data_IF_147517791593
#
_entry.id   IF_147517791593
#
_cell.length_a   1.000
_cell.length_b   1.000
_cell.length_c   1.000
_cell.angle_alpha   90.00
_cell.angle_beta   90.00
_cell.angle_gamma   90.00
#
_symmetry.space_group_name_H-M   'P 1'
#
loop_
_entity.id
_entity.type
_entity.pdbx_description
1 polymer ?
#
# COMPACT_ATOMS: atom_id res chain seq x y z
N UNK A 1 -22.11 -7.24 5.33
CA UNK A 1 -20.88 -7.89 5.51
C UNK A 1 -19.83 -7.47 3.93
N UNK A 2 -18.67 -6.94 4.25
CA UNK A 2 -17.82 -6.63 3.37
C UNK A 2 -16.90 -7.80 3.29
N UNK A 3 -16.36 -8.19 1.82
CA UNK A 3 -15.45 -9.01 1.66
C UNK A 3 -14.00 -9.54 2.79
N UNK A 4 -13.78 -8.24 2.88
CA UNK A 4 -12.25 -7.77 3.66
C UNK A 4 -12.49 -8.21 5.56
N UNK A 5 -13.91 -8.50 5.95
CA UNK A 5 -14.12 -8.72 7.24
C UNK A 5 -13.48 -10.76 7.62
N UNK A 6 -13.49 -11.06 6.37
CA UNK A 6 -13.11 -12.43 6.40
C UNK A 6 -11.50 -12.54 5.90
N UNK A 7 -11.12 -12.08 6.10
CA UNK A 7 -9.31 -11.82 6.01
C UNK A 7 -8.87 -11.79 7.32
N UNK A 8 -7.84 -11.99 7.35
CA UNK A 8 -7.01 -12.28 8.67
C UNK A 8 -6.56 -10.49 9.21
N UNK A 9 -6.59 -10.48 10.31
CA UNK A 9 -6.04 -8.74 10.67
C UNK A 9 -4.77 -7.90 9.95
N UNK A 10 -4.12 -8.70 9.55
CA UNK A 10 -3.01 -8.09 9.03
C UNK A 10 -3.18 -8.26 7.56
N UNK A 11 -3.55 -9.29 7.07
CA UNK A 11 -4.32 -9.10 5.44
C UNK A 11 -5.58 -7.45 5.21
N UNK A 12 -6.09 -7.47 6.23
CA UNK A 12 -6.70 -6.33 6.28
C UNK A 12 -6.40 -4.59 6.45
N UNK A 13 -5.31 -4.75 7.28
CA UNK A 13 -4.39 -3.75 7.05
C UNK A 13 -3.71 -3.35 5.98
N UNK A 14 -2.82 -4.28 5.21
CA UNK A 14 -2.26 -4.74 4.11
C UNK A 14 -3.02 -4.07 2.96
N UNK A 15 -4.06 -4.54 3.05
CA UNK A 15 -5.27 -4.04 1.83
C UNK A 15 -5.60 -2.87 2.19
N UNK A 16 -5.83 -2.43 3.44
CA UNK A 16 -6.11 -0.95 3.65
C UNK A 16 -4.91 0.19 2.99
N UNK A 17 -3.98 -0.28 3.30
CA UNK A 17 -2.98 0.37 3.10
C UNK A 17 -2.87 0.57 1.93
N UNK A 18 -2.36 -0.38 0.86
CA UNK A 18 -2.68 -0.56 -0.55
C UNK A 18 -3.91 0.65 -1.22
N UNK A 19 -4.93 0.18 -0.75
CA UNK A 19 -5.97 0.80 -0.90
C UNK A 19 -5.88 2.42 -0.87
N UNK A 20 -5.33 2.94 0.30
CA UNK A 20 -4.95 4.38 0.52
C UNK A 20 -3.92 4.98 -0.47
N UNK A 21 -2.98 4.23 -0.67
CA UNK A 21 -1.75 4.63 -1.45
C UNK A 21 -2.76 4.92 -2.87
N UNK A 22 -3.33 3.93 -3.25
CA UNK A 22 -3.88 3.90 -4.68
C UNK A 22 -4.94 4.92 -5.10
N UNK A 23 -5.97 5.35 -4.16
CA UNK A 23 -7.10 6.27 -3.90
C UNK A 23 -6.34 7.89 -3.69
N UNK A 24 -5.59 7.80 -3.08
CA UNK A 24 -5.08 9.27 -2.91
C UNK A 24 -4.32 9.57 -4.14
N UNK A 25 -3.67 8.68 -4.85
CA UNK A 25 -2.90 9.13 -6.31
C UNK A 25 -2.03 10.12 -6.21
N UNK A 26 -1.58 10.35 -4.70
CA UNK A 26 -0.20 10.80 -4.61
C UNK A 26 0.20 10.48 -3.35
N UNK A 27 1.96 10.69 -3.08
CA UNK A 27 2.50 9.94 -2.13
C UNK A 27 1.89 10.49 -0.48
N UNK A 28 1.20 9.41 0.30
CA UNK A 28 0.92 9.72 1.85
C UNK A 28 1.98 9.23 2.76
N UNK A 29 1.42 10.68 3.48
CA UNK A 29 3.01 10.09 4.57
C UNK A 29 2.61 9.06 5.56
N UNK A 30 3.47 8.47 6.05
CA UNK A 30 4.32 6.95 7.34
C UNK A 30 3.16 7.70 8.40
N UNK A 31 3.40 8.57 8.68
CA UNK A 31 2.46 9.72 9.97
C UNK A 31 1.05 9.52 9.91
N UNK A 32 0.49 9.68 8.72
CA UNK A 32 -1.01 9.70 8.11
C UNK A 32 -1.46 8.22 8.36
N UNK A 33 -0.92 7.47 7.50
CA UNK A 33 -0.71 5.89 7.55
C UNK A 33 -0.94 5.13 9.06
N UNK A 34 -0.13 5.83 9.93
CA UNK A 34 0.25 5.31 11.62
C UNK A 34 -1.48 5.34 12.06
N UNK A 35 -1.78 6.68 12.06
CA UNK A 35 -3.02 7.22 12.46
C UNK A 35 -4.05 7.28 11.96
N UNK A 36 -4.30 6.84 10.92
CA UNK A 36 -5.67 6.19 10.12
C UNK A 36 -5.99 4.54 10.16
N UNK A 37 -5.07 3.88 10.26
CA UNK A 37 -4.85 2.68 10.30
C UNK A 37 -4.64 2.16 12.11
N UNK A 38 -4.62 2.83 12.91
CA UNK A 38 -4.04 2.89 14.37
C UNK A 38 -3.26 1.77 14.82
N UNK A 39 -2.14 1.76 13.65
CA UNK A 39 -0.60 0.94 14.01
C UNK A 39 0.77 1.71 14.24
N UNK A 40 1.50 0.70 15.30
CA UNK A 40 2.51 1.54 15.47
C UNK A 40 3.52 1.89 13.90
N UNK A 41 4.41 2.60 13.99
CA UNK A 41 5.43 2.95 12.54
C UNK A 41 6.33 1.73 12.38
N UNK A 42 6.62 0.44 13.49
CA UNK A 42 7.44 -1.05 12.98
C UNK A 42 6.45 -2.01 12.21
N UNK A 43 5.37 -1.67 13.05
CA UNK A 43 3.92 -2.41 12.02
C UNK A 43 3.99 -1.82 10.60
N UNK A 44 3.78 -0.74 10.19
CA UNK A 44 4.05 -0.13 9.32
C UNK A 44 4.63 -0.19 8.09
N UNK A 45 5.89 -0.64 9.01
CA UNK A 45 7.58 -0.30 8.08
C UNK A 45 7.62 -1.90 7.22
N UNK A 46 7.26 -2.57 8.59
CA UNK A 46 6.91 -4.00 8.04
C UNK A 46 5.55 -4.52 6.99
N UNK A 47 5.13 -4.21 6.88
CA UNK A 47 3.59 -4.00 5.95
C UNK A 47 4.18 -3.24 4.64
N UNK A 48 4.47 -2.39 4.62
CA UNK A 48 5.08 -1.60 3.46
C UNK A 48 5.79 -2.72 2.94
N UNK A 49 7.45 -2.92 3.84
CA UNK A 49 8.59 -4.28 3.24
C UNK A 49 7.56 -5.69 2.64
N UNK A 50 6.66 -6.37 3.28
CA UNK A 50 5.64 -7.09 3.17
C UNK A 50 5.20 -6.97 1.25
N UNK A 51 4.50 -5.54 1.64
CA UNK A 51 3.51 -5.40 0.12
C UNK A 51 4.61 -4.93 -0.98
N UNK A 52 5.95 -4.38 -0.73
CA UNK A 52 6.76 -4.34 -1.96
C UNK A 52 7.27 -5.44 -2.31
N UNK A 53 7.29 -6.60 -1.49
CA UNK A 53 7.38 -8.10 -1.95
C UNK A 53 6.51 -8.51 -2.42
N UNK A 54 5.46 -8.62 -2.58
CA UNK A 54 4.29 -8.70 -2.76
C UNK A 54 4.16 -8.48 -4.77
N UNK A 55 4.51 -6.93 -4.64
CA UNK A 55 4.08 -6.22 -5.68
C UNK A 55 5.34 -6.58 -6.99
N UNK A 56 6.73 -6.73 -6.43
CA UNK A 56 7.58 -7.09 -6.90
C UNK A 56 7.75 -7.39 -8.59
N UNK A 57 6.71 -8.65 -8.57
CA UNK A 57 6.30 -9.30 -9.83
C UNK A 57 6.16 -8.25 -10.85
N UNK A 58 5.25 -7.36 -10.05
CA UNK A 58 4.23 -6.45 -10.95
C UNK A 58 4.81 -5.19 -11.54
N UNK A 59 5.93 -5.06 -10.65
CA UNK A 59 6.88 -4.17 -10.33
C UNK A 59 7.98 -4.58 -12.02
N UNK A 60 8.21 -5.63 -12.13
CA UNK A 60 9.01 -5.90 -13.01
C UNK A 60 8.43 -6.11 -14.52
N UNK A 61 7.12 -6.34 -14.45
CA UNK A 61 6.60 -6.30 -15.63
C UNK A 61 6.02 -5.28 -15.60
N UNK A 62 6.11 -3.97 -15.38
CA UNK A 62 5.75 -2.54 -15.48
C UNK A 62 4.69 -2.03 -15.12
N UNK A 63 4.03 -3.06 -14.49
CA UNK A 63 2.34 -2.73 -14.64
C UNK A 63 2.09 -1.83 -13.56
N UNK A 64 3.01 -1.59 -12.20
CA UNK A 64 2.77 -0.94 -11.30
C UNK A 64 3.87 -0.19 -10.45
N UNK A 65 4.07 0.92 -10.18
CA UNK A 65 5.52 1.44 -9.75
C UNK A 65 4.89 1.57 -7.81
N UNK A 66 5.69 1.33 -7.28
CA UNK A 66 5.70 1.27 -5.72
C UNK A 66 7.10 2.12 -5.35
N UNK A 67 7.27 3.45 -4.27
CA UNK A 67 8.13 4.22 -3.73
C UNK A 67 7.55 3.96 -1.92
N UNK A 68 8.71 3.69 -1.74
CA UNK A 68 8.52 3.62 -0.58
C UNK A 68 9.86 4.38 -0.16
N UNK A 69 9.58 5.67 0.55
CA UNK A 69 10.99 6.74 0.72
C UNK A 69 11.07 7.08 2.26
N UNK A 70 11.66 7.92 2.93
CA UNK A 70 11.54 8.07 4.55
C UNK A 70 10.63 8.09 5.13
N UNK A 71 9.59 9.15 4.56
CA UNK A 71 8.27 9.83 5.34
C UNK A 71 7.03 9.36 4.61
N UNK A 72 7.61 8.75 3.09
CA UNK A 72 6.33 8.75 2.61
C UNK A 72 5.68 7.57 1.62
N UNK A 73 5.28 6.93 1.17
CA UNK A 73 4.84 6.10 0.75
C UNK A 73 4.15 6.46 -1.08
N UNK A 74 4.03 5.98 -2.03
CA UNK A 74 3.17 6.00 -3.26
C UNK A 74 3.20 4.70 -4.29
N UNK A 75 1.44 4.60 -4.12
CA UNK A 75 1.56 3.21 -5.42
C UNK A 75 0.95 4.37 -6.58
N UNK A 76 1.49 3.68 -7.88
CA UNK A 76 0.48 3.82 -9.34
C UNK A 76 0.71 2.65 -9.97
N UNK A 77 -0.31 2.78 -10.90
CA UNK A 77 -0.77 1.46 -12.10
C UNK A 77 0.09 2.55 -13.27
N UNK A 78 1.10 1.82 -13.65
CA UNK A 78 1.57 2.48 -14.88
C UNK A 78 1.07 2.01 -15.93
N UNK A 79 0.31 0.99 -16.15
CA UNK A 79 -0.82 0.64 -17.35
C UNK A 79 -1.58 1.55 -17.44
N UNK A 80 -1.12 2.83 -18.06
CA UNK A 80 -1.99 3.65 -18.92
C UNK A 80 -3.48 2.94 -18.81
N UNK A 81 -4.87 2.97 -19.05
CA UNK A 81 -5.83 3.08 -19.88
C UNK A 81 -5.72 4.27 -20.69
N UNK A 82 -5.38 3.20 -21.76
CA UNK A 82 -5.54 3.64 -22.79
C UNK A 82 -7.00 4.08 -23.33
N UNK A 83 -7.79 4.75 -23.01
CA UNK A 83 -8.92 5.82 -23.49
C UNK A 83 -8.66 6.35 -24.88
#
# INVERSE_FOLDING_TARGET
MYKTDLLEKNQQNLFKILEILYLDGNPVTKQSLTKKLKISPATLKRYLEDLNEDVQPLVDENKVEIKIEANTASFKNTQKLCT
#
